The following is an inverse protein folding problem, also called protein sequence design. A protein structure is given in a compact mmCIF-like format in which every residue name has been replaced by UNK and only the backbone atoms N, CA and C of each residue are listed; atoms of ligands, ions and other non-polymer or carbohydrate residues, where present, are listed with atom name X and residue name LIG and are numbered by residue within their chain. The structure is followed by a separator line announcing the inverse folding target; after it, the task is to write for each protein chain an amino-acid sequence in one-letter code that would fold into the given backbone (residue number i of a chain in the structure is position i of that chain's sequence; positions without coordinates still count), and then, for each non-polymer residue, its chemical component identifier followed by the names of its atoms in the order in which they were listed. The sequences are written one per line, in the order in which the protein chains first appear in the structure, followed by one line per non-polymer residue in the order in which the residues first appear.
data_IF_598455863962
#
_entry.id   IF_598455863962
#
_cell.length_a   1.000
_cell.length_b   1.000
_cell.length_c   1.000
_cell.angle_alpha   90.00
_cell.angle_beta   90.00
_cell.angle_gamma   90.00
#
_symmetry.space_group_name_H-M   'P 1'
#
loop_
_entity.id
_entity.type
_entity.pdbx_description
1 polymer ?
#
# COMPACT_ATOMS: atom_id res chain seq x y z
N UNK A 1 16.66 -23.57 7.16
CA UNK A 1 15.73 -23.09 6.51
C UNK A 1 14.91 -22.88 7.81
N UNK A 2 13.96 -21.42 7.96
CA UNK A 2 13.12 -21.39 9.22
C UNK A 2 12.05 -20.21 8.19
N UNK A 3 10.65 -20.62 9.45
CA UNK A 3 9.49 -19.75 9.04
C UNK A 3 9.20 -18.52 9.88
N UNK A 4 9.35 -17.61 9.22
CA UNK A 4 8.72 -16.42 9.69
C UNK A 4 7.26 -16.21 9.46
N UNK A 5 6.66 -15.55 10.53
CA UNK A 5 5.49 -15.17 10.26
C UNK A 5 4.98 -13.15 10.09
N UNK A 6 4.39 -13.31 9.06
CA UNK A 6 4.36 -12.17 8.58
C UNK A 6 2.39 -11.88 8.04
N UNK A 7 2.05 -10.48 7.87
CA UNK A 7 1.01 -10.22 7.13
C UNK A 7 1.03 -9.79 6.04
N UNK A 8 0.15 -10.39 4.90
CA UNK A 8 0.27 -10.51 3.55
C UNK A 8 0.09 -8.72 3.41
N UNK A 9 0.60 -7.92 2.50
CA UNK A 9 0.85 -6.65 2.12
C UNK A 9 -0.14 -6.35 1.09
N UNK A 10 -1.19 -6.90 0.75
CA UNK A 10 -1.46 -6.74 -0.74
C UNK A 10 -2.63 -6.22 -0.46
N UNK A 11 -3.30 -6.32 0.14
CA UNK A 11 -4.94 -5.54 0.78
C UNK A 11 -5.33 -5.64 2.84
N UNK A 12 -6.13 -4.87 2.62
CA UNK A 12 -6.55 -4.34 3.84
C UNK A 12 -7.29 -5.67 4.67
N UNK A 13 -7.41 -7.09 4.30
CA UNK A 13 -7.87 -8.29 4.40
C UNK A 13 -6.95 -8.95 5.59
N UNK A 14 -5.29 -8.56 6.08
CA UNK A 14 -4.50 -9.06 6.15
C UNK A 14 -4.80 -10.24 7.12
N UNK A 15 -4.36 -11.17 5.89
CA UNK A 15 -4.32 -12.44 5.70
C UNK A 15 -3.14 -12.76 6.77
N UNK A 16 -2.63 -13.75 7.23
CA UNK A 16 -1.57 -14.34 7.95
C UNK A 16 -0.64 -15.24 6.99
N UNK A 17 0.26 -14.95 7.10
CA UNK A 17 1.17 -16.33 6.21
C UNK A 17 2.56 -16.18 6.80
N UNK A 18 3.20 -17.68 6.98
CA UNK A 18 4.43 -17.80 6.99
C UNK A 18 5.10 -17.81 5.67
N UNK A 19 6.29 -17.38 5.60
CA UNK A 19 7.58 -16.84 4.86
C UNK A 19 8.86 -18.12 5.14
N UNK A 20 9.10 -19.06 4.49
CA UNK A 20 9.75 -19.49 4.67
C UNK A 20 10.81 -19.29 3.43
N UNK A 21 11.85 -18.89 5.33
CA UNK A 21 13.36 -18.20 4.28
C UNK A 21 14.39 -19.14 4.36
N UNK A 22 15.44 -19.10 3.46
CA UNK A 22 16.44 -20.00 3.53
C UNK A 22 17.61 -19.07 2.49
N UNK A 23 19.24 -18.93 2.77
CA UNK A 23 20.06 -18.18 2.35
C UNK A 23 19.16 -16.77 2.48
N UNK A 24 18.70 -16.38 3.39
CA UNK A 24 17.98 -14.71 3.17
C UNK A 24 17.43 -14.61 2.05
N UNK A 25 16.47 -15.47 1.05
CA UNK A 25 15.63 -15.75 0.08
C UNK A 25 14.19 -16.31 0.78
N UNK A 26 13.25 -15.33 0.22
CA UNK A 26 11.70 -16.62 0.32
C UNK A 26 11.89 -17.51 -0.37
N UNK A 27 11.70 -18.67 -0.03
CA UNK A 27 11.68 -20.19 -1.52
C UNK A 27 9.92 -20.44 -1.31
N UNK A 28 9.37 -19.78 -0.34
CA UNK A 28 7.98 -20.71 -0.20
C UNK A 28 7.13 -19.51 0.54
N UNK A 29 5.39 -19.20 0.28
CA UNK A 29 4.78 -19.04 1.57
C UNK A 29 3.84 -19.96 1.90
N UNK A 30 3.24 -19.81 2.59
CA UNK A 30 2.43 -20.49 3.89
C UNK A 30 1.11 -19.69 4.05
N UNK A 31 -0.20 -20.13 3.83
CA UNK A 31 -0.55 -19.56 4.83
C UNK A 31 -0.82 -19.96 6.53
N UNK A 32 -1.40 -19.10 7.11
CA UNK A 32 -0.97 -19.79 8.62
C UNK A 32 -2.62 -20.06 8.90
N UNK A 33 -2.49 -21.70 9.16
CA UNK A 33 -4.05 -22.09 9.86
C UNK A 33 -4.90 -21.98 10.73
N UNK A 34 -4.68 -21.36 11.38
CA UNK A 34 -5.50 -20.65 12.91
C UNK A 34 -5.36 -19.12 12.88
N UNK A 35 -4.96 -18.77 11.80
CA UNK A 35 -5.17 -16.98 11.24
C UNK A 35 -6.34 -16.96 11.78
N UNK A 36 -6.64 -15.52 12.80
CA UNK A 36 -8.45 -15.35 12.96
C UNK A 36 -8.85 -14.27 11.93
N UNK A 37 -7.89 -13.60 10.69
CA UNK A 37 -8.77 -13.59 9.93
C UNK A 37 -8.75 -14.16 8.74
N UNK A 38 -7.60 -14.76 8.28
CA UNK A 38 -7.54 -15.66 7.06
C UNK A 38 -7.61 -17.18 7.27
N UNK A 39 -8.07 -17.55 8.32
CA UNK A 39 -8.07 -19.33 8.65
C UNK A 39 -7.71 -19.86 8.04
N UNK A 40 -6.42 -19.87 7.55
CA UNK A 40 -5.36 -20.73 6.73
C UNK A 40 -5.66 -20.68 5.25
N UNK A 41 -6.14 -19.45 4.52
CA UNK A 41 -6.52 -19.08 2.96
C UNK A 41 -5.62 -18.22 3.15
N UNK A 42 -5.41 -17.79 1.67
CA UNK A 42 -4.21 -17.38 0.95
C UNK A 42 -4.84 -17.00 -0.65
N UNK A 43 -5.59 -15.84 -1.06
CA UNK A 43 -5.63 -15.84 -2.56
C UNK A 43 -4.44 -15.81 -3.07
N UNK A 44 -4.73 -15.45 -5.04
CA UNK A 44 -3.18 -15.57 -5.56
C UNK A 44 -2.26 -14.61 -5.67
N UNK A 45 -2.30 -13.42 -4.85
CA UNK A 45 -1.37 -12.71 -4.21
C UNK A 45 -1.04 -12.39 -3.49
N UNK A 46 -1.49 -13.42 -2.17
CA UNK A 46 -1.18 -13.66 -0.89
C UNK A 46 -0.05 -14.89 -1.14
N UNK A 47 -0.12 -15.89 -2.04
CA UNK A 47 0.49 -16.93 -2.44
C UNK A 47 1.78 -16.48 -3.23
N UNK A 48 1.60 -15.53 -4.12
CA UNK A 48 2.73 -14.89 -4.86
C UNK A 48 3.66 -13.77 -4.57
N UNK A 49 3.40 -13.96 -2.88
CA UNK A 49 4.36 -12.80 -1.93
C UNK A 49 5.67 -12.30 -2.35
N UNK A 50 6.46 -13.98 -2.41
CA UNK A 50 7.63 -14.13 -2.71
C UNK A 50 8.53 -13.88 -4.05
N UNK A 51 7.64 -13.45 -5.00
CA UNK A 51 7.76 -12.58 -6.43
C UNK A 51 8.38 -11.18 -6.20
N UNK A 52 7.08 -10.73 -5.66
CA UNK A 52 7.25 -9.27 -5.50
C UNK A 52 8.60 -8.67 -4.26
N UNK A 53 9.61 -9.64 -3.79
CA UNK A 53 10.57 -9.69 -2.93
C UNK A 53 11.46 -10.31 -3.74
N UNK A 54 11.57 -10.65 -4.97
CA UNK A 54 13.05 -10.71 -5.35
C UNK A 54 14.09 -9.62 -5.71
N UNK A 55 15.47 -9.94 -5.17
CA UNK A 55 16.32 -9.33 -4.79
C UNK A 55 16.55 -8.84 -6.09
N UNK A 56 16.96 -9.96 -7.59
CA UNK A 56 17.36 -9.27 -8.84
C UNK A 56 16.81 -8.10 -9.61
N UNK A 57 15.00 -8.07 -9.22
CA UNK A 57 13.68 -7.26 -10.02
C UNK A 57 13.98 -6.23 -9.10
N UNK A 58 14.00 -6.27 -7.51
CA UNK A 58 14.01 -5.02 -6.68
C UNK A 58 14.72 -3.94 -6.67
N UNK A 59 14.44 -2.84 -6.71
CA UNK A 59 14.87 -1.37 -6.54
C UNK A 59 15.65 -1.76 -5.02
N UNK A 60 16.92 -1.68 -4.67
CA UNK A 60 17.56 -1.45 -3.29
C UNK A 60 18.03 -0.09 -3.09
N UNK A 61 18.25 0.58 -4.10
CA UNK A 61 19.30 2.19 -3.93
C UNK A 61 18.69 3.03 -4.43
N UNK A 62 18.05 4.10 -4.06
CA UNK A 62 17.64 5.64 -5.06
C UNK A 62 18.59 5.07 -6.21
N UNK A 63 17.51 5.98 -7.01
CA UNK A 63 17.48 6.46 -8.55
C UNK A 63 17.71 7.57 -9.12
N UNK A 64 18.85 8.19 -9.71
CA UNK A 64 17.93 9.55 -10.18
C UNK A 64 18.04 9.68 -11.74
N UNK A 65 17.44 10.23 -12.15
CA UNK A 65 17.29 9.99 -14.01
C UNK A 65 18.63 10.97 -14.22
N UNK A 66 19.20 10.88 -15.67
CA UNK A 66 19.70 10.79 -16.37
C UNK A 66 19.70 10.85 -17.72
N UNK A 67 19.05 11.89 -18.69
CA UNK A 67 18.41 11.92 -19.71
C UNK A 67 17.66 10.44 -19.92
N UNK A 68 17.53 9.64 -20.62
CA UNK A 68 16.29 8.40 -20.67
C UNK A 68 16.33 7.52 -19.71
N UNK A 69 18.05 7.05 -18.76
CA UNK A 69 18.69 6.38 -17.98
C UNK A 69 18.32 6.72 -16.83
N UNK A 70 18.13 5.51 -15.35
CA UNK A 70 18.48 5.61 -14.09
C UNK A 70 19.41 5.21 -14.23
N UNK A 71 20.18 5.88 -13.02
CA UNK A 71 21.52 5.56 -12.60
C UNK A 71 21.30 5.44 -11.00
N UNK A 72 21.83 4.60 -10.55
CA UNK A 72 21.92 4.31 -8.88
C UNK A 72 22.83 5.86 -8.20
N UNK A 73 22.00 5.93 -7.12
CA UNK A 73 22.82 7.25 -6.09
C UNK A 73 22.63 7.01 -5.05
N UNK A 74 23.86 7.13 -3.87
CA UNK A 74 23.55 7.43 -2.51
C UNK A 74 22.22 7.73 -1.58
N UNK A 75 21.52 6.97 -0.78
CA UNK A 75 20.65 8.04 0.23
C UNK A 75 21.15 9.73 0.24
N UNK A 76 22.12 9.43 0.94
CA UNK A 76 22.89 11.18 0.85
C UNK A 76 22.37 12.12 -0.47
N UNK A 77 22.52 11.84 -0.86
CA UNK A 77 22.72 12.76 -2.58
C UNK A 77 21.26 12.14 -3.32
N UNK A 78 20.49 11.49 -2.94
CA UNK A 78 19.09 11.49 -3.57
C UNK A 78 18.26 12.76 -2.58
N UNK A 79 18.61 12.26 -1.25
CA UNK A 79 17.73 13.24 -0.25
C UNK A 79 18.56 14.80 -0.22
N UNK A 80 19.22 15.29 -0.60
CA UNK A 80 20.10 16.26 -0.70
C UNK A 80 19.43 17.06 -2.06
N UNK A 81 19.32 15.88 -2.81
CA UNK A 81 19.25 16.69 -4.61
C UNK A 81 17.46 16.86 -4.38
N UNK A 82 16.84 16.82 -3.65
CA UNK A 82 15.11 16.50 -3.69
C UNK A 82 15.18 17.90 -2.32
N UNK A 83 16.05 18.19 -1.66
CA UNK A 83 15.73 19.08 -0.16
C UNK A 83 16.37 20.22 -1.33
N UNK A 84 17.16 20.40 -2.22
CA UNK A 84 17.32 21.66 -2.90
C UNK A 84 16.32 21.98 -3.62
N UNK A 85 15.87 20.69 -4.27
CA UNK A 85 14.47 21.39 -5.20
C UNK A 85 13.00 21.53 -5.03
N UNK A 86 12.56 21.05 -3.48
CA UNK A 86 11.57 21.59 -2.96
C UNK A 86 12.29 22.89 -2.52
N UNK A 87 13.36 23.23 -1.81
CA UNK A 87 13.59 24.56 -1.16
C UNK A 87 13.34 25.19 -2.40
N UNK A 88 13.71 25.13 -3.50
CA UNK A 88 13.71 26.15 -4.95
C UNK A 88 12.07 26.42 -5.06
N UNK A 89 11.35 25.06 -5.32
CA UNK A 89 9.78 25.64 -5.41
C UNK A 89 9.30 25.94 -4.42
N UNK A 90 9.37 26.05 -3.30
CA UNK A 90 8.70 26.84 -2.27
C UNK A 90 9.65 28.23 -2.24
N UNK A 91 10.25 28.47 -2.46
CA UNK A 91 11.03 30.21 -2.44
C UNK A 91 10.64 30.46 -3.69
N UNK A 92 10.38 30.04 -4.88
CA UNK A 92 9.66 30.80 -5.96
C UNK A 92 8.24 30.53 -6.27
N UNK A 93 7.83 29.18 -6.13
CA UNK A 93 6.16 28.96 -6.65
C UNK A 93 5.50 28.98 -5.23
N UNK A 94 5.96 28.80 -4.22
CA UNK A 94 5.13 28.81 -2.86
C UNK A 94 4.36 27.62 -2.62
N UNK A 95 4.39 27.43 -1.09
CA UNK A 95 3.68 26.01 -0.48
C UNK A 95 2.40 25.49 -1.51
N UNK A 96 1.65 26.13 -1.84
CA UNK A 96 0.06 26.15 -2.16
C UNK A 96 0.65 25.26 -3.54
N UNK A 97 2.01 25.34 -4.43
CA UNK A 97 2.76 24.41 -5.57
C UNK A 97 2.16 23.11 -5.44
N UNK A 98 2.92 22.54 -4.20
CA UNK A 98 3.15 21.76 -3.65
C UNK A 98 2.24 20.30 -3.27
N UNK A 99 1.58 19.30 -4.16
CA UNK A 99 0.90 18.47 -3.71
C UNK A 99 1.60 17.43 -3.18
N UNK A 100 1.00 16.14 -1.53
CA UNK A 100 1.45 15.29 -1.25
C UNK A 100 0.60 14.17 -1.60
N UNK A 101 0.93 13.15 -2.01
CA UNK A 101 -0.01 12.18 -1.96
C UNK A 101 0.18 10.90 -1.18
N UNK A 102 -0.61 10.26 -0.24
CA UNK A 102 -0.25 8.93 0.80
C UNK A 102 -0.56 8.08 -0.03
N UNK A 103 -0.77 6.92 0.66
CA UNK A 103 -1.22 5.69 0.51
C UNK A 103 -1.54 4.76 1.64
N UNK A 104 -2.61 3.90 1.24
CA UNK A 104 -3.18 3.12 2.22
C UNK A 104 -3.00 2.16 2.46
N UNK A 105 -1.82 1.61 1.99
CA UNK A 105 -0.90 0.29 2.10
C UNK A 105 0.81 0.55 2.98
N UNK A 106 0.59 1.95 2.93
CA UNK A 106 1.47 2.61 3.84
C UNK A 106 1.41 2.04 5.24
N UNK A 107 2.64 2.21 6.58
CA UNK A 107 1.89 1.94 7.79
C UNK A 107 1.14 3.39 7.79
N UNK A 108 0.41 3.12 9.40
CA UNK A 108 0.15 4.28 9.95
C UNK A 108 1.22 5.77 10.23
N UNK A 109 2.01 4.64 10.59
CA UNK A 109 3.68 5.57 10.96
C UNK A 109 3.93 6.76 9.85
N UNK A 110 3.80 6.02 8.56
CA UNK A 110 4.62 6.62 7.23
C UNK A 110 3.64 7.65 6.95
N UNK A 111 2.04 7.03 7.01
CA UNK A 111 1.15 8.01 6.76
C UNK A 111 1.69 9.64 7.75
N UNK A 112 1.50 9.43 9.05
CA UNK A 112 1.70 10.43 9.79
C UNK A 112 2.81 11.09 9.59
N UNK A 113 4.26 10.22 9.62
CA UNK A 113 5.02 11.26 9.22
C UNK A 113 5.46 12.10 7.82
N UNK A 114 4.39 11.60 6.86
CA UNK A 114 4.40 11.76 5.86
C UNK A 114 3.23 13.50 5.83
N UNK A 115 2.42 13.26 6.71
CA UNK A 115 1.50 14.40 6.70
C UNK A 115 1.63 15.42 7.80
N UNK A 116 2.95 14.89 8.55
CA UNK A 116 3.96 16.01 9.51
C UNK A 116 4.65 16.64 8.97
N UNK A 117 5.69 15.94 7.34
CA UNK A 117 6.38 16.53 6.79
C UNK A 117 5.53 17.68 5.77
N UNK A 118 4.56 17.49 5.38
CA UNK A 118 3.60 17.95 4.80
C UNK A 118 3.25 19.59 5.22
N UNK A 119 2.47 19.71 6.58
CA UNK A 119 2.09 20.47 7.25
C UNK A 119 3.28 21.73 7.78
N UNK A 120 4.64 20.80 8.50
CA UNK A 120 5.55 21.28 8.87
C UNK A 120 6.58 22.04 8.75
N UNK A 121 6.78 21.44 7.38
CA UNK A 121 8.06 21.03 6.48
C UNK A 121 7.99 22.41 5.36
N UNK A 122 6.68 21.51 4.63
CA UNK A 122 6.28 21.76 2.92
C UNK A 122 5.33 23.55 3.45
N UNK A 123 4.80 23.44 4.79
CA UNK A 123 3.57 24.10 4.76
C UNK A 123 2.75 24.16 4.18
N UNK A 124 2.23 22.89 3.74
CA UNK A 124 1.03 22.65 2.86
C UNK A 124 0.23 21.95 3.26
N UNK A 125 -1.37 22.46 2.87
CA UNK A 125 -2.55 21.95 3.35
C UNK A 125 -3.23 20.61 2.19
N UNK A 126 -2.15 21.08 0.82
CA UNK A 126 -2.62 19.66 -0.48
C UNK A 126 -2.24 18.82 -0.13
N UNK A 127 -2.28 17.75 0.99
CA UNK A 127 -2.28 16.25 1.20
C UNK A 127 -3.22 15.57 0.99
N UNK A 128 -3.32 14.58 0.42
CA UNK A 128 -4.60 13.48 0.41
C UNK A 128 -3.97 12.23 -0.24
N UNK A 129 -4.83 11.57 0.00
CA UNK A 129 -4.63 9.91 0.04
C UNK A 129 -5.07 9.09 -1.12
N UNK A 130 -4.72 7.98 -1.74
CA UNK A 130 -4.93 7.19 -2.62
C UNK A 130 -6.55 6.80 -2.68
N UNK A 131 -7.32 6.75 -1.40
CA UNK A 131 -8.68 6.77 -1.29
C UNK A 131 -8.86 7.35 -1.36
N UNK A 132 -9.02 8.43 -1.64
CA UNK A 132 -9.96 9.34 -2.67
C UNK A 132 -10.75 9.12 -3.80
N UNK A 133 -9.78 8.43 -4.69
CA UNK A 133 -10.34 8.13 -5.92
C UNK A 133 -10.78 7.06 -5.35
N UNK A 134 -9.91 5.79 -5.23
CA UNK A 134 -10.46 3.93 -5.19
C UNK A 134 -11.73 3.73 -4.53
N UNK A 135 -12.38 4.58 -2.82
CA UNK A 135 -13.15 4.48 -2.31
C UNK A 135 -14.25 4.86 -1.68
N UNK A 136 -13.86 6.41 -1.98
CA UNK A 136 -14.24 7.40 -1.13
C UNK A 136 -15.67 7.83 -1.64
N UNK A 137 -15.95 7.17 -2.67
CA UNK A 137 -17.34 7.18 -3.74
C UNK A 137 -18.32 6.04 -2.73
N UNK A 138 -17.23 4.87 -2.83
CA UNK A 138 -18.26 4.07 -2.26
C UNK A 138 -18.79 4.39 -0.85
N UNK A 139 -17.74 4.54 0.02
CA UNK A 139 -18.15 5.22 1.02
C UNK A 139 -19.35 6.26 0.90
N UNK A 140 -18.89 7.31 0.15
CA UNK A 140 -20.19 8.18 0.18
C UNK A 140 -21.57 7.69 -0.06
N UNK A 141 -21.44 6.50 -1.49
CA UNK A 141 -22.72 6.28 -1.96
C UNK A 141 -23.50 5.20 -0.76
N UNK A 142 -22.90 4.35 0.04
CA UNK A 142 -23.30 3.63 0.89
C UNK A 142 -23.65 4.65 2.17
N UNK A 143 -23.39 5.29 2.31
CA UNK A 143 -23.58 6.65 3.72
C UNK A 143 -24.96 6.87 3.18
N UNK A 144 -25.34 7.02 2.05
CA UNK A 144 -26.10 7.92 1.38
C UNK A 144 -27.16 7.01 0.83
N UNK A 145 -26.81 5.82 0.92
CA UNK A 145 -28.32 4.51 0.67
C UNK A 145 -28.91 4.31 1.88
N UNK A 146 -27.44 3.72 2.65
CA UNK A 146 -27.48 3.01 3.67
C UNK A 146 -27.35 3.54 5.42
N UNK A 147 -26.76 4.55 5.10
CA UNK A 147 -26.83 5.44 6.21
C UNK A 147 -25.36 5.52 7.33
N UNK A 148 -24.67 3.95 6.45
CA UNK A 148 -23.26 3.72 6.81
C UNK A 148 -22.28 3.30 5.85
N UNK A 149 -21.10 4.06 5.67
CA UNK A 149 -20.53 3.95 4.32
C UNK A 149 -19.40 2.46 5.00
N UNK A 150 -19.53 1.46 5.35
CA UNK A 150 -19.25 0.39 5.62
C UNK A 150 -20.20 -0.72 4.87
N UNK A 151 -19.55 -1.88 5.16
CA UNK A 151 -20.54 -3.00 4.27
C UNK A 151 -21.51 -3.70 5.41
N UNK A 152 -22.70 -4.18 4.97
CA UNK A 152 -23.96 -4.36 5.95
C UNK A 152 -23.99 -5.56 6.14
N UNK A 153 -23.20 -6.72 5.25
CA UNK A 153 -22.98 -7.83 5.88
C UNK A 153 -21.54 -8.59 5.94
N UNK A 154 -21.72 -9.80 6.83
CA UNK A 154 -20.65 -10.02 7.67
C UNK A 154 -20.02 -11.16 5.88
N UNK A 155 -18.95 -11.01 5.98
CA UNK A 155 -18.07 -12.26 5.15
C UNK A 155 -18.78 -13.59 5.02
N UNK A 156 -19.01 -14.38 6.23
CA UNK A 156 -19.78 -15.44 6.27
C UNK A 156 -21.26 -15.90 5.19
N UNK A 157 -21.76 -14.36 5.57
CA UNK A 157 -23.19 -14.52 4.09
C UNK A 157 -22.67 -14.95 3.26
N UNK A 158 -21.90 -14.97 2.92
CA UNK A 158 -21.38 -15.14 1.04
C UNK A 158 -21.41 -16.96 1.13
N UNK A 159 -21.06 -17.54 2.03
CA UNK A 159 -21.09 -18.89 2.43
C UNK A 159 -22.90 -19.31 2.07
N UNK A 160 -23.78 -18.36 2.62
CA UNK A 160 -25.19 -18.86 2.88
C UNK A 160 -25.88 -18.27 1.39
N UNK A 161 -25.35 -17.06 0.68
CA UNK A 161 -26.38 -17.09 -0.33
C UNK A 161 -26.54 -17.55 -1.35
N UNK A 162 -27.95 -17.58 -1.63
CA UNK A 162 -28.36 -18.54 -3.16
C UNK A 162 -27.92 -17.86 -4.39
N UNK A 163 -27.41 -16.64 -4.32
CA UNK A 163 -27.28 -15.93 -5.74
C UNK A 163 -25.82 -14.61 -4.79
N UNK A 164 -25.04 -14.74 -5.72
CA UNK A 164 -23.97 -13.84 -6.09
C UNK A 164 -23.96 -13.18 -6.69
N UNK A 165 -23.88 -11.42 -6.91
CA UNK A 165 -23.97 -10.38 -7.94
C UNK A 165 -22.50 -10.20 -8.05
N UNK A 166 -21.56 -9.92 -8.75
CA UNK A 166 -20.11 -9.55 -8.62
C UNK A 166 -20.42 -8.24 -10.03
N UNK A 167 -20.17 -7.28 -9.49
CA UNK A 167 -20.74 -6.23 -10.14
C UNK A 167 -19.49 -4.82 -10.35
N UNK A 168 -18.46 -4.62 -11.11
CA UNK A 168 -17.98 -4.10 -11.74
C UNK A 168 -16.36 -4.08 -10.42
N UNK A 169 -16.54 -4.82 -9.63
CA UNK A 169 -15.80 -5.66 -9.10
C UNK A 169 -14.23 -6.53 -9.68
N UNK A 170 -12.61 -6.59 -9.45
CA UNK A 170 -12.25 -7.17 -10.25
C UNK A 170 -11.23 -8.39 -8.74
N UNK A 171 -11.95 -9.57 -8.10
CA UNK A 171 -12.14 -9.81 -7.04
C UNK A 171 -10.73 -10.43 -6.83
N UNK A 172 -9.72 -10.91 -8.36
CA UNK A 172 -8.75 -11.14 -7.72
C UNK A 172 -7.60 -10.08 -7.73
N UNK A 173 -8.14 -8.85 -8.21
CA UNK A 173 -7.12 -7.61 -7.89
C UNK A 173 -7.13 -7.16 -6.70
N UNK A 174 -8.00 -6.74 -6.32
CA UNK A 174 -8.01 -5.48 -5.20
C UNK A 174 -9.22 -6.02 -4.19
N UNK A 175 -9.65 -6.86 -4.61
CA UNK A 175 -10.57 -7.26 -3.44
C UNK A 175 -10.64 -9.26 -2.62
#
# INVERSE_FOLDING_TARGET
MHTVSSICPFCGVGCGMGLRVEHNRIVAVEPVPNHPVSQGKLCAKGWNTAFGVDPEQRITQPLKRQGLDFVPVSWAEALDDIAEQLRDILANDGSQTVGVISCARATNEDNYALQKFARSVLQTHNIDHCARICHSPSVAGLAQTLGSGAMTNSMADVDHADLIVIWGADVTENH
#
